data_IF_805979099863
#
_entry.id   IF_805979099863
#
_cell.length_a   1.000
_cell.length_b   1.000
_cell.length_c   1.000
_cell.angle_alpha   90.00
_cell.angle_beta   90.00
_cell.angle_gamma   90.00
#
_symmetry.space_group_name_H-M   'P 1'
#
loop_
_entity.id
_entity.type
_entity.pdbx_description
1 polymer ?
#
# COMPACT_ATOMS: atom_id res chain seq x y z
N UNK A 1 19.44 -19.34 -16.35
CA UNK A 1 19.39 -17.92 -15.89
C UNK A 1 19.04 -18.28 -14.06
N UNK A 2 19.14 -17.08 -13.09
CA UNK A 2 19.20 -17.63 -11.78
C UNK A 2 17.47 -17.49 -11.44
N UNK A 3 17.20 -17.59 -10.18
CA UNK A 3 15.97 -17.39 -9.19
C UNK A 3 15.79 -15.86 -9.45
N UNK A 4 14.96 -15.33 -9.56
CA UNK A 4 14.70 -14.01 -9.13
C UNK A 4 13.60 -13.41 -8.18
N UNK A 5 13.47 -12.94 -7.27
CA UNK A 5 12.29 -12.17 -6.65
C UNK A 5 11.67 -11.16 -7.47
N UNK A 6 10.01 -11.22 -7.16
CA UNK A 6 9.39 -10.63 -7.60
C UNK A 6 8.17 -10.28 -6.57
N UNK A 7 7.55 -8.77 -7.06
CA UNK A 7 6.20 -8.27 -6.27
C UNK A 7 5.42 -8.41 -7.04
N UNK A 8 4.10 -9.00 -6.90
CA UNK A 8 2.96 -8.89 -7.45
C UNK A 8 1.72 -8.29 -6.78
N UNK A 9 0.93 -7.83 -7.39
CA UNK A 9 -0.57 -7.37 -7.09
C UNK A 9 -1.62 -8.30 -7.72
N UNK A 10 -2.27 -8.82 -6.71
CA UNK A 10 -3.23 -9.85 -7.14
C UNK A 10 -4.41 -8.94 -6.49
N UNK A 11 -5.82 -9.21 -7.43
CA UNK A 11 -6.60 -8.15 -7.02
C UNK A 11 -8.26 -8.76 -7.41
N UNK A 12 -9.17 -9.66 -6.62
CA UNK A 12 -10.36 -9.58 -7.04
C UNK A 12 -11.38 -8.61 -7.73
N UNK A 13 -11.46 -8.75 -9.24
CA UNK A 13 -11.82 -7.88 -9.94
C UNK A 13 -13.35 -8.86 -10.42
N UNK A 14 -13.88 -7.86 -11.57
CA UNK A 14 -15.36 -8.26 -12.13
C UNK A 14 -14.47 -8.29 -13.46
N UNK A 15 -15.01 -9.06 -14.40
CA UNK A 15 -15.06 -9.35 -16.10
C UNK A 15 -16.22 -10.05 -16.13
N UNK A 16 -17.01 -9.64 -17.30
CA UNK A 16 -18.43 -9.48 -18.15
C UNK A 16 -19.12 -10.64 -17.18
N UNK A 17 -19.42 -10.04 -15.72
CA UNK A 17 -20.47 -9.50 -14.62
C UNK A 17 -19.60 -11.18 -13.41
N UNK A 18 -18.89 -12.06 -13.66
CA UNK A 18 -17.77 -13.07 -13.12
C UNK A 18 -16.50 -12.61 -12.36
N UNK A 19 -16.63 -12.68 -11.31
CA UNK A 19 -15.55 -12.41 -9.85
C UNK A 19 -14.39 -13.47 -10.81
N UNK A 20 -13.40 -12.84 -10.86
CA UNK A 20 -11.78 -13.11 -11.48
C UNK A 20 -11.41 -12.78 -11.18
N UNK A 21 -9.79 -13.68 -10.38
CA UNK A 21 -8.84 -12.93 -9.85
C UNK A 21 -7.52 -12.54 -11.04
N UNK A 22 -6.98 -11.25 -10.27
CA UNK A 22 -6.16 -10.77 -11.48
C UNK A 22 -4.65 -10.21 -11.34
N UNK A 23 -4.10 -10.45 -11.69
CA UNK A 23 -2.54 -10.24 -11.97
C UNK A 23 -2.54 -8.97 -12.47
N UNK A 24 -2.22 -7.92 -11.72
CA UNK A 24 -2.64 -6.77 -12.60
C UNK A 24 -0.42 -5.77 -12.66
N UNK A 25 -0.12 -6.09 -11.66
CA UNK A 25 1.13 -5.15 -11.74
C UNK A 25 2.33 -6.40 -11.18
N UNK A 26 3.49 -5.93 -11.61
CA UNK A 26 4.73 -6.93 -11.26
C UNK A 26 6.20 -6.22 -11.00
N UNK A 27 6.84 -6.13 -10.12
CA UNK A 27 7.79 -5.20 -9.98
C UNK A 27 9.56 -6.08 -9.49
N UNK A 28 10.30 -6.71 -9.85
CA UNK A 28 11.68 -7.32 -9.09
C UNK A 28 11.92 -6.15 -7.92
N UNK A 29 12.23 -7.26 -6.81
CA UNK A 29 12.18 -6.95 -5.56
C UNK A 29 13.71 -5.79 -5.29
N UNK A 30 14.71 -6.26 -6.62
CA UNK A 30 15.73 -5.68 -6.60
C UNK A 30 15.78 -3.77 -6.97
N UNK A 31 14.51 -3.49 -7.75
CA UNK A 31 14.12 -2.64 -8.44
C UNK A 31 13.18 -1.63 -8.10
N UNK A 32 13.05 0.16 -7.89
CA UNK A 32 11.34 0.57 -7.62
C UNK A 32 10.86 0.33 -8.62
N UNK A 33 10.60 0.20 -10.09
CA UNK A 33 10.18 0.69 -11.25
C UNK A 33 8.73 -1.18 -11.11
N UNK A 34 7.43 -0.49 -10.86
CA UNK A 34 6.61 -1.11 -11.09
C UNK A 34 5.97 -1.43 -12.63
N UNK A 35 5.62 -2.71 -13.06
CA UNK A 35 5.28 -2.73 -14.59
C UNK A 35 3.94 -3.27 -14.74
N UNK A 36 2.33 -3.04 -15.49
CA UNK A 36 2.02 -2.98 -15.54
C UNK A 36 1.15 -4.19 -16.74
N UNK A 37 0.61 -5.34 -16.69
CA UNK A 37 0.14 -6.18 -17.55
C UNK A 37 -1.13 -5.37 -18.32
N UNK A 38 -1.24 -5.75 -19.85
CA UNK A 38 -2.08 -5.31 -20.76
C UNK A 38 -3.40 -5.92 -20.35
N UNK A 39 -4.50 -5.33 -20.02
CA UNK A 39 -6.05 -5.35 -19.78
C UNK A 39 -6.61 -6.64 -19.90
N UNK A 40 -6.23 -6.98 -21.26
CA UNK A 40 -6.52 -8.56 -21.59
C UNK A 40 -5.78 -9.81 -21.12
N UNK A 41 -4.50 -9.71 -20.36
CA UNK A 41 -4.27 -10.88 -19.84
C UNK A 41 -3.55 -10.35 -18.36
N UNK A 42 -4.34 -9.51 -17.84
CA UNK A 42 -4.65 -9.55 -15.94
C UNK A 42 -5.21 -10.65 -15.72
N UNK A 43 -6.36 -11.44 -16.34
CA UNK A 43 -6.80 -12.76 -16.04
C UNK A 43 -6.16 -13.45 -15.17
N UNK A 44 -6.00 -14.05 -14.15
CA UNK A 44 -5.05 -14.83 -13.36
C UNK A 44 -4.98 -16.60 -14.59
N UNK A 45 -5.74 -16.82 -15.33
CA UNK A 45 -5.94 -17.95 -16.06
C UNK A 45 -4.49 -17.73 -17.28
N UNK A 46 -4.42 -16.71 -17.05
CA UNK A 46 -3.13 -16.31 -18.22
C UNK A 46 -1.86 -16.40 -17.75
N UNK A 47 -1.63 -16.44 -16.28
CA UNK A 47 -0.48 -16.94 -15.78
C UNK A 47 -0.23 -18.33 -14.90
N UNK A 48 -0.58 -19.19 -15.39
CA UNK A 48 -0.92 -20.52 -15.09
C UNK A 48 0.50 -21.01 -14.88
N UNK A 49 1.40 -21.21 -15.37
CA UNK A 49 2.72 -21.65 -14.84
C UNK A 49 2.62 -21.03 -13.09
N UNK A 50 2.61 -19.67 -13.17
CA UNK A 50 3.36 -18.68 -11.43
C UNK A 50 2.14 -19.58 -10.96
N UNK A 51 0.68 -19.71 -11.03
CA UNK A 51 -0.05 -20.21 -10.25
C UNK A 51 0.16 -21.77 -9.73
N UNK A 52 0.47 -22.59 -11.00
CA UNK A 52 0.80 -24.11 -10.47
C UNK A 52 1.88 -23.98 -9.72
N UNK A 53 3.24 -23.40 -9.93
CA UNK A 53 4.05 -23.16 -9.34
C UNK A 53 4.32 -22.84 -7.83
N UNK A 54 3.58 -21.82 -7.38
CA UNK A 54 3.62 -21.03 -6.42
C UNK A 54 2.28 -21.28 -6.05
N UNK A 55 2.46 -21.89 -4.48
CA UNK A 55 2.06 -22.05 -3.42
C UNK A 55 1.10 -20.64 -2.57
N UNK A 56 2.37 -19.78 -2.45
CA UNK A 56 1.92 -18.59 -1.63
C UNK A 56 1.08 -17.48 -3.04
N UNK A 57 0.98 -17.82 -4.19
CA UNK A 57 0.26 -17.40 -5.48
C UNK A 57 -1.33 -17.83 -5.32
N UNK A 58 -1.40 -19.68 -4.96
CA UNK A 58 -2.66 -20.14 -4.77
C UNK A 58 -3.12 -19.81 -3.70
N UNK A 59 -2.73 -19.21 -2.31
CA UNK A 59 -2.94 -18.87 -0.80
C UNK A 59 -3.99 -17.90 -1.31
N UNK A 60 -3.25 -16.53 -1.56
CA UNK A 60 -3.09 -15.34 -2.12
C UNK A 60 -4.49 -15.03 -2.64
N UNK A 61 -4.95 -15.83 -3.47
CA UNK A 61 -5.90 -15.73 -4.46
C UNK A 61 -7.27 -16.30 -3.96
N UNK A 62 -6.98 -17.68 -3.33
CA UNK A 62 -8.20 -18.05 -2.30
C UNK A 62 -8.74 -17.11 -0.99
N UNK A 63 -7.33 -16.54 -1.01
CA UNK A 63 -7.74 -15.09 0.61
C UNK A 63 -8.95 -13.91 -0.11
N UNK A 64 -8.84 -13.89 -1.43
CA UNK A 64 -9.60 -12.98 -1.87
C UNK A 64 -11.11 -13.04 -2.44
N UNK A 65 -11.76 -12.96 -1.24
CA UNK A 65 -13.55 -13.05 -1.46
C UNK A 65 -14.62 -12.07 -1.96
N UNK A 66 -13.64 -10.87 -1.48
CA UNK A 66 -14.41 -9.60 -2.38
C UNK A 66 -14.13 -8.79 -3.16
N UNK A 67 -15.03 -8.48 -4.19
CA UNK A 67 -14.58 -7.36 -5.38
C UNK A 67 -13.93 -6.36 -4.86
N UNK A 68 -13.01 -5.81 -5.65
CA UNK A 68 -11.97 -4.72 -5.26
C UNK A 68 -10.80 -5.17 -3.72
N UNK A 69 -10.99 -6.32 -2.87
CA UNK A 69 -9.94 -6.99 -2.40
C UNK A 69 -8.70 -7.21 -3.23
N UNK A 70 -7.64 -6.75 -2.67
CA UNK A 70 -6.15 -6.96 -2.91
C UNK A 70 -5.16 -7.35 -2.30
N UNK A 71 -4.22 -8.20 -2.38
CA UNK A 71 -3.07 -8.47 -2.16
C UNK A 71 -2.21 -7.96 -2.70
N UNK A 72 -0.79 -7.55 -2.03
CA UNK A 72 0.81 -7.30 -2.95
C UNK A 72 1.65 -8.57 -2.20
N UNK A 73 2.18 -9.52 -2.79
CA UNK A 73 2.84 -10.41 -2.40
C UNK A 73 3.88 -10.72 -3.26
N UNK A 74 5.04 -11.24 -2.14
CA UNK A 74 6.38 -11.04 -2.75
C UNK A 74 6.88 -12.83 -3.14
N UNK A 75 6.90 -13.61 -3.94
CA UNK A 75 6.90 -14.21 -4.96
C UNK A 75 8.53 -14.58 -5.24
N UNK A 76 9.42 -15.69 -5.08
CA UNK A 76 10.58 -16.52 -6.21
C UNK A 76 9.93 -17.16 -7.17
N UNK A 77 10.51 -16.40 -8.25
CA UNK A 77 10.45 -17.23 -9.79
C UNK A 77 11.75 -17.92 -10.00
N UNK A 78 11.67 -19.63 -10.15
CA UNK A 78 11.93 -20.40 -10.59
C UNK A 78 12.82 -19.83 -12.27
N UNK A 79 13.58 -20.78 -12.32
CA UNK A 79 14.67 -20.58 -13.25
C UNK A 79 13.57 -20.61 -14.63
N UNK A 80 13.07 -21.72 -14.85
CA UNK A 80 11.59 -22.03 -15.43
C UNK A 80 10.64 -20.89 -15.92
N UNK A 81 10.32 -20.37 -14.74
CA UNK A 81 9.32 -19.17 -14.69
C UNK A 81 9.72 -18.05 -15.19
N UNK A 82 10.99 -17.80 -14.65
CA UNK A 82 11.68 -16.33 -14.85
C UNK A 82 11.76 -16.42 -16.84
N UNK A 83 12.08 -17.16 -17.32
CA UNK A 83 11.92 -17.05 -19.04
C UNK A 83 10.56 -16.44 -19.68
N UNK A 84 9.25 -16.90 -19.12
CA UNK A 84 8.13 -16.53 -19.35
C UNK A 84 7.82 -15.11 -18.80
N UNK A 85 8.38 -14.55 -18.37
CA UNK A 85 8.28 -12.90 -17.74
C UNK A 85 9.45 -12.14 -17.85
N UNK A 86 10.82 -12.51 -17.89
CA UNK A 86 11.81 -11.65 -18.18
C UNK A 86 12.45 -12.52 -19.40
N UNK A 87 13.04 -11.32 -20.51
CA UNK A 87 13.92 -11.25 -21.20
C UNK A 87 15.50 -11.88 -20.98
N UNK A 88 16.32 -12.01 -21.53
CA UNK A 88 17.93 -11.91 -21.30
C UNK A 88 18.29 -11.03 -20.62
N UNK A 89 17.83 -9.36 -20.96
CA UNK A 89 18.67 -7.94 -20.13
C UNK A 89 17.57 -7.87 -19.13
N UNK A 90 16.68 -8.77 -18.54
CA UNK A 90 15.74 -8.90 -17.77
C UNK A 90 14.73 -7.57 -17.53
N UNK A 91 14.09 -7.51 -18.73
CA UNK A 91 12.84 -6.59 -19.06
C UNK A 91 11.71 -7.73 -19.15
N UNK A 92 11.24 -6.74 -18.30
CA UNK A 92 9.68 -7.47 -17.99
C UNK A 92 8.84 -7.53 -19.64
N UNK A 93 8.82 -8.71 -20.25
CA UNK A 93 8.08 -9.64 -21.24
C UNK A 93 7.19 -10.51 -20.82
N UNK A 94 6.05 -10.66 -21.12
CA UNK A 94 5.15 -11.47 -21.26
C UNK A 94 3.90 -11.80 -22.62
N UNK A 95 4.12 -12.52 -23.17
CA UNK A 95 3.29 -13.38 -24.37
C UNK A 95 3.51 -12.33 -25.47
N UNK A 96 5.25 -12.24 -25.54
CA UNK A 96 5.70 -11.31 -26.42
C UNK A 96 5.30 -9.59 -26.43
N UNK A 97 4.98 -9.22 -25.40
CA UNK A 97 4.48 -7.92 -25.04
C UNK A 97 5.52 -7.50 -23.83
N UNK A 98 6.77 -6.24 -24.32
CA UNK A 98 6.92 -5.61 -23.47
C UNK A 98 6.27 -4.88 -22.25
N UNK A 99 6.00 -4.72 -21.30
CA UNK A 99 5.11 -4.11 -20.22
C UNK A 99 5.17 -2.88 -19.91
N UNK A 100 4.26 -2.69 -19.70
CA UNK A 100 4.52 -1.09 -19.74
C UNK A 100 5.04 -0.14 -18.04
N UNK A 101 5.78 0.91 -17.52
CA UNK A 101 5.84 1.46 -16.43
C UNK A 101 4.98 1.84 -15.87
N UNK A 102 4.52 1.27 -14.35
CA UNK A 102 3.58 1.98 -13.97
C UNK A 102 4.08 3.70 -13.31
N UNK A 103 3.92 4.36 -14.10
CA UNK A 103 4.75 5.78 -13.86
C UNK A 103 3.91 6.48 -12.93
N UNK A 104 3.45 6.67 -11.55
CA UNK A 104 2.94 6.93 -10.17
C UNK A 104 3.10 8.10 -10.79
N UNK A 105 2.77 9.35 -11.43
CA UNK A 105 2.61 10.73 -11.92
C UNK A 105 1.89 11.46 -10.04
N UNK A 106 3.08 11.62 -9.72
CA UNK A 106 2.99 12.32 -8.12
C UNK A 106 3.29 13.90 -8.81
N UNK A 107 2.00 14.32 -9.37
CA UNK A 107 1.59 15.50 -9.55
C UNK A 107 0.29 15.71 -10.38
N UNK A 108 -1.15 16.21 -10.02
CA UNK A 108 -2.46 16.07 -10.49
C UNK A 108 -3.26 16.12 -9.56
N UNK A 109 -3.10 16.64 -7.96
CA UNK A 109 -4.10 18.35 -8.41
C UNK A 109 -5.52 18.51 -9.25
N UNK A 110 -6.41 17.70 -8.90
CA UNK A 110 -7.86 17.78 -9.47
C UNK A 110 -8.20 16.96 -10.33
N UNK A 111 -8.37 16.25 -10.57
CA UNK A 111 -9.67 15.29 -11.49
C UNK A 111 -10.92 15.13 -10.50
N UNK A 112 -11.70 16.09 -11.26
CA UNK A 112 -13.18 15.92 -10.73
C UNK A 112 -13.47 14.23 -10.80
N UNK A 113 -13.50 13.52 -9.64
CA UNK A 113 -14.70 12.80 -9.64
C UNK A 113 -15.84 13.51 -9.91
N UNK A 114 -16.84 12.73 -11.24
CA UNK A 114 -18.10 13.08 -11.06
C UNK A 114 -18.93 12.23 -10.37
N UNK A 115 -18.86 12.68 -8.79
CA UNK A 115 -19.94 12.36 -7.88
C UNK A 115 -21.44 12.99 -8.37
N UNK A 116 -21.92 12.86 -9.09
CA UNK A 116 -23.42 12.79 -8.96
C UNK A 116 -24.03 12.03 -8.01
N UNK A 117 -23.97 12.39 -6.41
CA UNK A 117 -24.63 11.64 -5.39
C UNK A 117 -24.37 12.54 -4.13
N UNK A 118 -25.26 12.75 -3.65
CA UNK A 118 -25.31 13.17 -2.23
C UNK A 118 -24.51 14.58 -1.57
N UNK A 119 -25.05 15.96 -1.43
CA UNK A 119 -25.03 16.93 -0.70
C UNK A 119 -24.68 16.46 0.46
N UNK A 120 -24.93 15.65 1.35
CA UNK A 120 -25.11 14.53 2.72
C UNK A 120 -23.63 14.68 3.01
N UNK A 121 -23.17 13.74 1.67
CA UNK A 121 -21.89 13.48 1.98
C UNK A 121 -20.48 14.99 1.96
N UNK A 122 -20.66 15.78 1.39
CA UNK A 122 -20.00 16.82 1.63
C UNK A 122 -19.82 17.67 2.48
N UNK A 123 -21.65 17.52 3.23
CA UNK A 123 -21.93 18.76 4.60
C UNK A 123 -20.93 17.31 5.96
N UNK A 124 -21.50 16.06 5.63
CA UNK A 124 -20.22 15.12 6.34
C UNK A 124 -18.83 15.40 6.45
N UNK A 125 -18.48 15.74 5.31
CA UNK A 125 -16.66 15.87 5.47
C UNK A 125 -16.21 17.57 5.67
N UNK A 126 -17.05 18.47 5.16
CA UNK A 126 -16.79 19.65 5.78
C UNK A 126 -16.78 19.59 7.70
N UNK A 127 -18.00 19.01 7.87
CA UNK A 127 -17.96 18.72 9.17
C UNK A 127 -16.99 18.33 10.03
N UNK A 128 -16.35 16.98 9.75
CA UNK A 128 -15.56 16.14 10.18
C UNK A 128 -14.02 17.18 9.78
N UNK A 129 -13.77 17.92 9.11
CA UNK A 129 -12.43 18.64 8.73
C UNK A 129 -12.50 20.04 9.54
N UNK A 130 -13.67 20.61 10.18
CA UNK A 130 -14.30 21.32 11.02
C UNK A 130 -13.87 20.99 12.47
N UNK A 131 -14.18 19.11 12.60
CA UNK A 131 -13.91 18.66 14.04
C UNK A 131 -12.36 18.54 13.92
N UNK A 132 -11.83 17.99 13.21
CA UNK A 132 -10.53 18.06 13.46
C UNK A 132 -9.04 19.33 13.34
N UNK A 133 -9.51 20.47 13.04
CA UNK A 133 -9.02 21.59 13.07
C UNK A 133 -9.78 22.12 14.72
N UNK A 134 -10.35 22.10 15.20
CA UNK A 134 -11.02 22.13 16.93
C UNK A 134 -10.22 21.29 18.00
N UNK A 135 -9.65 20.24 17.03
CA UNK A 135 -9.32 18.96 17.71
C UNK A 135 -7.54 19.63 17.95
N UNK A 136 -6.95 20.12 16.95
CA UNK A 136 -5.66 20.54 17.10
C UNK A 136 -5.63 21.67 17.71
N UNK A 137 -6.63 23.02 17.82
CA UNK A 137 -6.53 24.06 19.11
C UNK A 137 -6.42 24.23 20.16
N UNK A 138 -7.39 22.96 20.46
CA UNK A 138 -7.28 22.34 22.05
C UNK A 138 -6.42 21.37 22.43
N UNK A 139 -5.56 21.18 21.24
CA UNK A 139 -4.59 20.33 21.92
C UNK A 139 -3.22 21.34 21.71
N UNK A 140 -3.05 22.75 21.29
CA UNK A 140 -1.80 23.29 21.02
C UNK A 140 -1.71 24.49 22.20
N UNK A 141 -3.11 24.56 22.74
CA UNK A 141 -3.97 25.47 23.98
C UNK A 141 -3.72 24.74 25.82
N UNK A 142 -3.45 23.79 25.20
CA UNK A 142 -2.86 22.54 26.55
C UNK A 142 -1.47 22.97 26.98
N UNK A 143 -1.44 24.10 27.55
CA UNK A 143 0.19 24.29 28.22
C UNK A 143 0.22 22.90 28.98
N UNK A 144 1.28 21.88 28.60
CA UNK A 144 1.21 20.91 29.70
C UNK A 144 1.10 21.38 31.23
N UNK A 145 0.25 20.76 32.14
CA UNK A 145 0.32 20.86 32.98
C UNK A 145 1.22 20.09 33.92
N UNK A 146 2.49 20.55 34.36
CA UNK A 146 3.92 20.06 34.74
C UNK A 146 3.40 19.67 36.18
N UNK A 147 2.23 19.74 36.98
CA UNK A 147 2.18 19.29 37.99
C UNK A 147 1.78 17.97 38.31
N UNK A 148 1.23 17.61 37.22
CA UNK A 148 1.28 15.53 37.10
C UNK A 148 2.63 15.18 37.43
N UNK A 149 3.88 15.68 36.69
CA UNK A 149 5.05 15.27 36.55
C UNK A 149 5.95 15.17 37.95
N UNK A 150 5.07 16.26 38.44
CA UNK A 150 5.65 16.95 39.52
C UNK A 150 5.43 15.85 40.85
N UNK A 151 4.23 15.00 40.77
CA UNK A 151 3.57 14.26 41.69
C UNK A 151 4.05 12.76 40.99
N UNK A 152 4.45 12.68 39.69
CA UNK A 152 4.90 10.96 39.55
C UNK A 152 6.46 11.22 39.95
N UNK A 153 7.22 12.14 39.83
CA UNK A 153 8.75 12.43 40.76
C UNK A 153 8.88 12.95 41.89
N UNK A 154 9.04 12.31 42.75
CA UNK A 154 9.21 13.14 43.98
C UNK A 154 10.55 13.88 43.99
N UNK A 155 10.31 15.07 43.33
CA UNK A 155 11.06 16.77 42.80
C UNK A 155 10.69 17.81 43.89
N UNK A 156 11.30 17.31 45.06
CA UNK A 156 11.62 17.94 46.17
C UNK A 156 12.30 19.15 45.31
N UNK A 157 11.37 20.55 45.61
CA UNK A 157 12.04 21.56 45.11
C UNK A 157 13.46 22.29 46.17
N UNK A 158 14.55 21.88 45.47
CA UNK A 158 15.73 22.41 46.22
C UNK A 158 15.62 24.03 46.90
N UNK A 159 15.48 23.77 47.75
CA UNK A 159 15.03 24.83 48.59
C UNK A 159 17.03 25.22 49.37
N UNK A 160 17.64 25.55 48.13
CA UNK A 160 19.52 25.95 48.41
C UNK A 160 19.21 26.80 50.02
N UNK A 161 19.26 26.92 51.05
CA UNK A 161 20.06 27.69 52.07
C UNK A 161 20.25 26.83 53.69
N UNK A 162 21.61 26.95 53.52
CA UNK A 162 21.92 26.67 55.27
C UNK A 162 22.18 24.95 55.47
N UNK A 163 23.31 24.85 55.20
CA UNK A 163 24.26 25.12 56.21
C UNK A 163 25.80 24.53 55.42
N UNK A 164 26.26 25.58 54.26
CA UNK A 164 28.02 25.76 54.52
C UNK A 164 28.59 25.87 55.69
N UNK A 165 28.68 25.20 56.69
CA UNK A 165 29.68 25.61 57.45
C UNK A 165 30.92 24.77 57.64
N UNK A 166 32.28 26.01 57.69
CA UNK A 166 33.78 25.63 57.55
C UNK A 166 34.14 24.22 57.53
#
# INVERSE_FOLDING_TARGET
MSTKKVRIHLELGEENSLEVVKLTTIRLLSDDITYLFPKNLHNLKHHKDLFDTSSTVKMASKALTKVGQYRNITITLNPEIVTLYLDEDCNFVFKNCYLEELVENSTLINTPVSLEKTDKTKVDLIRLIDKLSNKLETKVNRGLDISQIQSQFVLNKFQGKENARQ
#
